data_IF_685314016705
#
_entry.id   IF_685314016705
#
_cell.length_a   1.000
_cell.length_b   1.000
_cell.length_c   1.000
_cell.angle_alpha   90.00
_cell.angle_beta   90.00
_cell.angle_gamma   90.00
#
_symmetry.space_group_name_H-M   'P 1'
#
loop_
_entity.id
_entity.type
_entity.pdbx_description
1 polymer ?
#
# COMPACT_ATOMS: atom_id res chain seq x y z
N UNK A 1 30.13 12.50 7.68
CA UNK A 1 30.35 11.54 8.89
C UNK A 1 29.57 10.42 8.46
N UNK A 2 29.62 9.32 7.90
CA UNK A 2 29.05 8.15 7.53
C UNK A 2 28.04 7.87 8.70
N UNK A 3 27.14 6.96 8.68
CA UNK A 3 26.31 6.42 9.91
C UNK A 3 27.18 5.40 10.13
N UNK A 4 27.37 5.20 11.48
CA UNK A 4 28.05 4.21 12.03
C UNK A 4 27.62 3.09 11.86
N UNK A 5 27.85 2.15 11.63
CA UNK A 5 27.37 0.34 11.19
C UNK A 5 26.43 -0.13 12.60
N UNK A 6 25.31 0.88 12.99
CA UNK A 6 24.61 0.29 13.63
C UNK A 6 23.45 -0.71 12.55
N UNK A 7 23.69 -1.88 12.41
CA UNK A 7 22.68 -2.53 11.61
C UNK A 7 21.27 -2.33 12.43
N UNK A 8 20.66 -1.74 11.31
CA UNK A 8 19.01 -1.10 12.26
C UNK A 8 18.77 -2.78 12.03
N UNK A 9 18.30 -2.79 13.12
CA UNK A 9 17.02 -4.15 13.03
C UNK A 9 16.00 -3.99 12.98
N UNK A 10 15.16 -5.14 12.49
CA UNK A 10 13.65 -5.04 11.56
C UNK A 10 12.95 -4.34 12.31
N UNK A 11 12.11 -3.75 11.58
CA UNK A 11 11.48 -2.21 11.86
C UNK A 11 9.72 -2.71 11.41
N UNK A 12 8.98 -2.30 11.42
CA UNK A 12 7.26 -2.20 10.83
C UNK A 12 6.61 -0.92 10.88
N UNK A 13 6.32 -1.13 9.55
CA UNK A 13 5.55 0.40 9.02
C UNK A 13 4.44 -0.60 8.57
N UNK A 14 3.03 0.54 8.89
CA UNK A 14 1.97 0.53 8.43
C UNK A 14 1.33 1.04 7.02
N UNK A 15 1.15 0.34 5.57
CA UNK A 15 0.33 0.31 4.76
C UNK A 15 -0.83 0.87 4.82
N UNK A 16 -1.05 2.27 4.66
CA UNK A 16 -2.88 2.70 4.81
C UNK A 16 -3.19 3.42 3.70
N UNK A 17 -4.28 2.41 2.93
CA UNK A 17 -4.77 2.88 1.57
C UNK A 17 -5.87 3.27 1.81
N UNK A 18 -5.83 4.59 1.58
CA UNK A 18 -7.11 5.67 2.31
C UNK A 18 -8.07 5.97 0.28
N UNK A 19 -9.55 6.30 0.62
CA UNK A 19 -10.62 6.77 -0.15
C UNK A 19 -10.97 7.89 0.33
N UNK A 20 -10.81 9.07 -0.11
CA UNK A 20 -11.17 10.71 0.49
C UNK A 20 -12.50 10.67 -0.17
N UNK A 21 -13.57 9.85 0.02
CA UNK A 21 -14.73 10.02 -0.31
C UNK A 21 -15.78 11.24 0.37
N UNK A 22 -15.91 12.25 0.14
CA UNK A 22 -16.56 13.21 1.06
C UNK A 22 -17.96 13.50 1.09
N UNK A 23 -18.61 11.94 0.97
CA UNK A 23 -19.94 11.12 1.25
C UNK A 23 -19.90 10.61 2.73
N UNK A 24 -18.75 9.98 2.98
CA UNK A 24 -19.27 8.83 3.41
C UNK A 24 -17.77 8.64 4.95
N UNK A 25 -17.09 9.82 4.81
CA UNK A 25 -16.00 10.33 5.41
C UNK A 25 -14.78 9.42 5.13
N UNK A 26 -13.62 10.07 5.46
CA UNK A 26 -12.27 9.50 5.12
C UNK A 26 -12.09 7.94 6.06
N UNK A 27 -12.12 6.76 5.31
CA UNK A 27 -11.68 5.41 5.61
C UNK A 27 -10.41 4.90 5.19
N UNK A 28 -9.87 3.95 5.89
CA UNK A 28 -8.89 2.60 5.46
C UNK A 28 -9.13 2.10 4.67
N UNK A 29 -9.28 2.01 3.57
CA UNK A 29 -9.83 0.43 2.78
C UNK A 29 -8.76 -0.61 2.88
N UNK A 30 -7.50 -0.27 2.25
CA UNK A 30 -6.19 -1.31 2.76
C UNK A 30 -5.53 -0.90 3.89
N UNK A 31 -5.32 -2.00 4.87
CA UNK A 31 -4.09 -1.95 6.14
C UNK A 31 -3.18 -3.14 5.72
N UNK A 32 -1.94 -2.49 5.64
CA UNK A 32 -0.71 -4.23 5.34
C UNK A 32 0.38 -3.40 6.19
N UNK A 33 0.25 -4.32 6.68
CA UNK A 33 1.63 -4.48 7.92
C UNK A 33 2.43 -5.17 7.64
N UNK A 34 3.67 -3.97 7.51
CA UNK A 34 4.91 -4.75 6.66
C UNK A 34 6.22 -4.68 7.62
N UNK A 35 6.57 -5.55 7.50
CA UNK A 35 8.05 -5.87 8.43
C UNK A 35 9.35 -5.95 7.37
N UNK A 36 10.07 -4.95 7.46
CA UNK A 36 11.35 -4.48 7.23
C UNK A 36 12.82 -5.04 7.86
N UNK A 37 13.39 -6.23 7.26
CA UNK A 37 14.49 -6.66 7.56
C UNK A 37 15.95 -5.78 6.39
N UNK A 38 16.44 -4.90 7.46
CA UNK A 38 17.41 -3.96 6.53
C UNK A 38 18.67 -5.09 6.31
N UNK A 39 18.96 -6.31 7.10
CA UNK A 39 20.07 -7.14 7.36
C UNK A 39 19.96 -8.03 6.44
N UNK A 40 18.51 -8.82 6.60
CA UNK A 40 18.11 -10.28 6.20
C UNK A 40 17.65 -9.68 4.19
N UNK A 41 17.65 -8.47 3.98
CA UNK A 41 16.89 -7.93 2.95
C UNK A 41 15.55 -8.49 2.69
N UNK A 42 15.02 -8.45 3.26
CA UNK A 42 13.33 -9.56 3.50
C UNK A 42 12.39 -8.40 3.94
N UNK A 43 11.53 -8.42 3.39
CA UNK A 43 10.43 -7.71 3.22
C UNK A 43 8.86 -8.59 3.21
N UNK A 44 8.37 -8.65 4.61
CA UNK A 44 7.30 -9.48 4.82
C UNK A 44 5.77 -8.80 4.98
N UNK A 45 4.47 -9.05 4.13
CA UNK A 45 3.76 -8.38 4.19
C UNK A 45 2.64 -8.75 5.00
N UNK A 46 1.87 -8.36 5.57
CA UNK A 46 0.33 -8.91 6.40
C UNK A 46 -0.47 -7.94 6.07
N UNK A 47 -2.01 -8.28 5.35
CA UNK A 47 -3.28 -7.31 5.40
C UNK A 47 -3.91 -7.54 6.69
N UNK A 48 -4.14 -6.92 7.11
CA UNK A 48 -5.30 -6.36 8.61
C UNK A 48 -6.61 -6.35 8.17
N UNK A 49 -7.90 -7.07 7.87
CA UNK A 49 -8.90 -6.88 7.40
C UNK A 49 -9.43 -5.47 8.03
N UNK A 50 -10.13 -5.04 6.86
CA UNK A 50 -10.43 -3.39 7.49
C UNK A 50 -11.86 -3.82 8.34
N UNK A 51 -12.77 -5.06 8.28
CA UNK A 51 -13.70 -4.92 9.01
C UNK A 51 -13.56 -6.14 10.21
N UNK A 52 -12.44 -5.91 10.50
CA UNK A 52 -11.77 -6.64 12.21
C UNK A 52 -12.16 -5.85 13.24
N UNK A 53 -13.04 -6.71 14.28
CA UNK A 53 -13.33 -5.96 15.25
C UNK A 53 -12.43 -6.03 15.84
N UNK A 54 -12.77 -4.35 16.27
CA UNK A 54 -12.09 -3.63 17.19
C UNK A 54 -12.65 -2.59 18.26
N UNK A 55 -11.87 -2.79 19.67
CA UNK A 55 -12.31 -1.85 20.85
C UNK A 55 -12.58 -0.63 21.17
N UNK A 56 -13.22 0.12 21.06
CA UNK A 56 -12.95 1.66 20.97
C UNK A 56 -13.56 2.52 21.96
N UNK A 57 -13.34 3.05 22.80
CA UNK A 57 -14.20 3.51 23.79
C UNK A 57 -15.24 3.12 24.33
N UNK A 58 -14.98 1.38 24.95
CA UNK A 58 -16.82 0.56 25.16
C UNK A 58 -17.20 0.34 23.92
N UNK A 59 -17.16 0.34 23.07
CA UNK A 59 -18.04 -0.36 21.63
C UNK A 59 -16.78 -0.66 20.49
N UNK A 60 -17.61 -1.91 20.09
CA UNK A 60 -17.07 -3.11 19.01
C UNK A 60 -17.31 -1.83 17.86
N UNK A 61 -16.71 -1.43 16.78
CA UNK A 61 -16.37 -1.14 15.90
C UNK A 61 -15.13 -1.41 14.73
N UNK A 62 -15.43 -1.34 13.27
CA UNK A 62 -14.33 -1.61 12.67
C UNK A 62 -13.33 -1.11 12.56
N UNK A 63 -12.53 -1.84 12.59
CA UNK A 63 -10.67 -1.25 12.46
C UNK A 63 -10.21 0.16 11.76
N UNK A 64 -10.92 -0.34 10.72
CA UNK A 64 -10.67 0.64 9.53
C UNK A 64 -11.49 2.83 10.26
N UNK A 65 -12.48 2.61 11.04
CA UNK A 65 -13.11 3.43 11.58
C UNK A 65 -12.14 3.88 12.31
N UNK A 66 -10.67 3.59 12.88
CA UNK A 66 -9.68 4.33 13.71
C UNK A 66 -9.03 5.03 12.67
N UNK A 67 -8.74 4.72 11.44
CA UNK A 67 -8.49 5.81 10.41
C UNK A 67 -9.28 7.36 10.64
N UNK A 68 -10.56 7.20 10.66
CA UNK A 68 -11.44 8.08 10.11
C UNK A 68 -11.41 9.30 12.01
N UNK A 69 -11.10 8.39 13.15
CA UNK A 69 -11.24 9.25 14.43
C UNK A 69 -9.66 9.92 14.27
N UNK A 70 -8.53 9.18 13.91
CA UNK A 70 -7.25 9.85 13.77
C UNK A 70 -6.40 9.87 12.78
N UNK A 71 -6.54 9.75 11.31
CA UNK A 71 -6.01 9.54 10.51
C UNK A 71 -5.27 7.98 10.42
N UNK A 72 -3.98 7.99 9.61
CA UNK A 72 -2.60 7.40 10.14
C UNK A 72 -2.60 6.81 11.46
N UNK A 73 -2.42 7.99 12.47
CA UNK A 73 -1.85 7.41 13.52
C UNK A 73 -3.00 6.49 14.38
N UNK A 74 -4.59 7.29 13.99
CA UNK A 74 -5.56 5.87 14.52
C UNK A 74 -5.45 5.08 14.22
N UNK A 75 -5.01 4.34 12.44
CA UNK A 75 -4.93 2.99 12.16
C UNK A 75 -3.40 2.62 12.79
N UNK A 76 -2.15 3.05 12.91
CA UNK A 76 -0.90 2.31 13.55
C UNK A 76 -1.69 2.24 15.03
N UNK A 77 -1.56 3.11 15.53
CA UNK A 77 -2.86 2.34 17.30
C UNK A 77 -3.35 1.27 17.03
N UNK A 78 -4.47 1.57 16.22
CA UNK A 78 -5.32 0.29 16.36
C UNK A 78 -4.60 -1.41 15.84
N UNK A 79 -3.93 -1.08 15.02
CA UNK A 79 -2.66 -2.13 14.52
C UNK A 79 -1.90 -2.91 15.82
N UNK A 80 -1.33 -2.12 16.24
CA UNK A 80 -0.52 -2.27 17.32
C UNK A 80 -1.02 -2.76 18.26
N UNK A 81 -2.42 -2.49 19.07
CA UNK A 81 -2.92 -3.14 19.97
C UNK A 81 -3.89 -4.28 19.50
N UNK A 82 -4.20 -4.57 18.04
CA UNK A 82 -4.47 -5.76 17.44
C UNK A 82 -3.10 -6.96 17.41
N UNK A 83 -1.83 -6.71 17.24
CA UNK A 83 -1.38 -7.55 16.97
C UNK A 83 0.30 -7.55 17.80
N UNK A 84 0.13 -6.73 18.83
CA UNK A 84 1.37 -6.19 19.85
C UNK A 84 2.18 -6.12 19.14
N UNK A 85 2.47 -5.61 18.11
CA UNK A 85 3.71 -5.25 17.10
C UNK A 85 4.17 -3.92 17.71
N UNK A 86 5.31 -3.53 17.46
CA UNK A 86 5.47 -1.60 17.57
C UNK A 86 5.52 -1.54 16.02
N UNK A 87 5.01 -0.12 16.00
CA UNK A 87 4.96 0.15 14.48
C UNK A 87 5.45 1.76 14.75
N UNK A 88 6.86 1.67 14.05
CA UNK A 88 7.71 3.33 14.01
C UNK A 88 6.92 3.83 12.99
N UNK A 89 6.62 3.36 11.68
CA UNK A 89 6.37 4.41 10.55
C UNK A 89 5.03 4.02 9.79
N UNK A 90 4.36 4.71 8.92
CA UNK A 90 3.09 4.41 8.11
C UNK A 90 3.87 5.26 6.69
N UNK A 91 3.29 4.82 5.80
CA UNK A 91 3.13 4.98 4.22
C UNK A 91 1.01 4.68 4.28
N UNK A 92 0.57 6.23 3.63
CA UNK A 92 -0.32 6.19 3.48
C UNK A 92 -0.61 6.77 1.90
N UNK A 93 -1.09 6.00 1.22
CA UNK A 93 -1.72 6.68 -0.12
C UNK A 93 -2.56 6.56 -0.24
N UNK A 94 -3.32 7.57 -1.06
CA UNK A 94 -4.76 7.76 -1.48
C UNK A 94 -5.04 7.27 -3.17
N UNK A 95 -5.96 6.93 -3.30
CA UNK A 95 -6.07 6.00 -4.66
C UNK A 95 -5.91 7.02 -6.04
N UNK A 96 -6.00 8.36 -5.83
CA UNK A 96 -5.66 9.63 -6.77
C UNK A 96 -3.84 9.53 -6.83
N UNK A 97 -3.39 9.30 -5.56
CA UNK A 97 -1.90 9.38 -5.69
C UNK A 97 -1.24 8.10 -5.69
N UNK A 98 -1.70 6.77 -6.11
CA UNK A 98 -1.54 5.63 -6.65
C UNK A 98 -1.75 5.41 -7.88
N UNK A 99 -2.59 6.28 -8.47
CA UNK A 99 -2.54 6.40 -9.75
C UNK A 99 -1.70 7.00 -10.49
N UNK A 100 -1.37 8.01 -10.34
CA UNK A 100 -0.57 9.34 -10.75
C UNK A 100 0.76 8.64 -10.80
N UNK A 101 1.35 7.87 -9.58
CA UNK A 101 2.68 7.35 -9.08
C UNK A 101 2.76 6.24 -10.03
N UNK A 102 1.80 5.53 -10.93
CA UNK A 102 2.13 4.17 -11.49
C UNK A 102 2.21 4.74 -12.67
N UNK A 103 1.43 5.71 -13.21
CA UNK A 103 1.28 5.86 -14.84
C UNK A 103 3.06 7.05 -14.30
N UNK A 104 3.60 7.53 -13.52
CA UNK A 104 4.63 8.54 -13.93
C UNK A 104 5.94 7.19 -14.09
N UNK A 105 5.54 5.93 -13.50
CA UNK A 105 6.44 4.89 -13.86
C UNK A 105 6.26 3.66 -15.12
N UNK A 106 5.47 4.37 -16.10
CA UNK A 106 4.71 3.23 -17.03
C UNK A 106 4.53 2.34 -16.90
N UNK A 107 3.35 2.25 -15.61
CA UNK A 107 2.58 1.05 -15.31
C UNK A 107 3.71 0.31 -14.63
N UNK A 108 2.44 -1.00 -13.69
CA UNK A 108 2.89 -2.06 -12.96
C UNK A 108 2.93 -3.37 -13.90
N UNK A 109 3.52 -4.56 -13.45
CA UNK A 109 3.03 -5.79 -14.46
C UNK A 109 2.39 -6.54 -12.79
N UNK A 110 1.09 -6.78 -13.01
CA UNK A 110 0.14 -7.35 -11.70
C UNK A 110 -0.45 -8.52 -12.60
N UNK A 111 -0.31 -9.61 -11.92
CA UNK A 111 -0.96 -10.98 -12.06
C UNK A 111 -2.42 -10.61 -11.29
N UNK A 112 -3.78 -10.62 -12.53
CA UNK A 112 -5.03 -10.57 -12.54
C UNK A 112 -5.43 -11.85 -12.43
N UNK A 113 -5.96 -11.88 -10.95
CA UNK A 113 -6.79 -13.26 -10.79
C UNK A 113 -7.96 -13.46 -11.59
N UNK A 114 -8.89 -12.73 -12.08
CA UNK A 114 -9.87 -13.10 -12.43
C UNK A 114 -9.95 -11.80 -13.68
N UNK A 115 -10.79 -11.61 -14.75
CA UNK A 115 -11.08 -10.55 -15.60
C UNK A 115 -12.14 -9.96 -15.23
N UNK A 116 -11.94 -8.52 -14.96
CA UNK A 116 -12.63 -7.45 -14.26
C UNK A 116 -13.47 -6.64 -15.00
N UNK A 117 -14.57 -6.19 -15.18
CA UNK A 117 -15.55 -5.35 -15.59
C UNK A 117 -15.42 -4.07 -14.25
N UNK A 118 -15.12 -3.21 -13.98
CA UNK A 118 -15.33 -2.03 -13.21
C UNK A 118 -15.83 -1.10 -13.68
N UNK A 119 -17.13 -0.99 -13.06
CA UNK A 119 -18.14 0.30 -13.41
C UNK A 119 -17.59 1.50 -11.93
N UNK A 120 -17.10 2.44 -12.65
CA UNK A 120 -17.05 3.45 -11.94
C UNK A 120 -18.11 4.29 -11.76
N UNK A 121 -18.23 4.55 -10.58
CA UNK A 121 -19.33 5.25 -9.81
C UNK A 121 -20.12 6.41 -10.40
N UNK A 122 -19.49 7.17 -11.40
CA UNK A 122 -19.53 8.43 -11.96
C UNK A 122 -20.15 7.86 -13.59
N UNK A 123 -20.74 8.55 -13.91
CA UNK A 123 -21.95 7.98 -15.37
C UNK A 123 -21.33 8.33 -16.33
N UNK A 124 -20.49 8.76 -16.57
CA UNK A 124 -20.12 9.60 -17.74
C UNK A 124 -18.17 8.92 -17.85
N UNK A 125 -18.06 8.37 -16.82
CA UNK A 125 -16.76 7.07 -17.25
C UNK A 125 -16.87 5.65 -17.79
N UNK A 126 -16.16 5.21 -19.03
CA UNK A 126 -16.23 4.09 -19.05
C UNK A 126 -15.55 3.03 -18.38
N UNK A 127 -16.30 1.47 -18.16
CA UNK A 127 -16.08 0.99 -17.44
C UNK A 127 -14.66 0.51 -17.80
N UNK A 128 -13.82 0.42 -16.75
CA UNK A 128 -12.35 -0.15 -16.78
C UNK A 128 -12.28 -1.94 -16.79
N UNK A 129 -12.12 -1.77 -18.09
CA UNK A 129 -11.86 -3.59 -18.51
C UNK A 129 -10.28 -4.09 -18.20
N UNK A 130 -10.25 -5.45 -17.66
CA UNK A 130 -8.72 -5.93 -16.95
C UNK A 130 -8.75 -7.40 -17.07
N UNK A 131 -8.41 -7.67 -18.53
CA UNK A 131 -8.41 -9.52 -18.49
C UNK A 131 -7.19 -9.91 -17.43
N UNK A 132 -7.82 -11.41 -17.19
CA UNK A 132 -7.42 -12.07 -16.03
C UNK A 132 -5.62 -12.47 -17.08
N UNK A 133 -4.72 -12.52 -15.79
CA UNK A 133 -3.46 -12.78 -16.01
C UNK A 133 -2.50 -11.72 -15.70
N UNK A 134 -0.96 -12.19 -15.99
CA UNK A 134 0.05 -10.96 -15.97
C UNK A 134 -0.02 -9.90 -16.66
N UNK A 135 -0.50 -9.00 -16.94
CA UNK A 135 -0.62 -7.85 -17.70
C UNK A 135 0.06 -6.40 -16.99
N UNK A 136 0.50 -5.80 -17.76
CA UNK A 136 1.37 -4.20 -17.66
C UNK A 136 -0.67 -3.12 -17.21
N UNK A 137 -0.67 -2.88 -15.71
CA UNK A 137 -1.70 -2.21 -15.34
C UNK A 137 -1.26 -0.66 -15.34
N UNK A 138 -1.86 -0.14 -16.07
CA UNK A 138 -1.95 1.89 -15.77
C UNK A 138 -2.39 2.15 -14.32
N UNK A 139 -2.41 3.21 -13.90
CA UNK A 139 -2.72 3.77 -12.36
C UNK A 139 -4.43 4.00 -12.41
N UNK A 140 -5.13 3.66 -13.73
CA UNK A 140 -6.78 3.86 -13.45
C UNK A 140 -7.05 2.67 -13.69
N UNK A 141 -6.27 1.20 -13.81
CA UNK A 141 -6.57 -0.01 -13.94
C UNK A 141 -6.54 -0.58 -12.60
N UNK A 142 -5.08 0.19 -11.80
CA UNK A 142 -4.88 -0.60 -10.46
C UNK A 142 -5.57 0.10 -9.51
N UNK A 143 -6.53 1.00 -9.75
CA UNK A 143 -7.37 1.52 -8.62
C UNK A 143 -8.80 0.72 -8.50
N UNK A 144 -8.80 0.26 -9.95
CA UNK A 144 -9.58 -0.59 -10.03
C UNK A 144 -9.74 -1.96 -9.73
N UNK A 145 -8.63 -2.67 -10.03
CA UNK A 145 -8.39 -3.90 -8.83
C UNK A 145 -8.67 -3.55 -7.88
N UNK A 146 -7.85 -2.17 -6.82
CA UNK A 146 -7.66 -2.42 -5.64
C UNK A 146 -9.53 -2.04 -5.21
N UNK A 147 -10.15 -1.56 -5.59
CA UNK A 147 -11.70 -1.43 -5.63
C UNK A 147 -12.47 -2.32 -5.68
N UNK A 148 -12.34 -3.25 -6.53
CA UNK A 148 -13.07 -4.49 -7.43
C UNK A 148 -13.33 -5.40 -6.13
N UNK A 149 -14.93 -5.84 -5.72
CA UNK A 149 -15.23 -6.93 -5.02
C UNK A 149 -16.08 -7.42 -5.91
N UNK A 150 -17.10 -7.27 -6.23
CA UNK A 150 -18.55 -7.72 -7.22
C UNK A 150 -17.69 -8.66 -8.33
N UNK A 151 -16.91 -9.14 -8.62
CA UNK A 151 -16.21 -9.97 -9.32
C UNK A 151 -15.76 -11.37 -8.91
N UNK A 152 -15.52 -11.06 -6.95
CA UNK A 152 -15.07 -12.14 -6.57
C UNK A 152 -16.27 -12.95 -5.70
N UNK A 153 -17.40 -12.87 -5.66
CA UNK A 153 -18.13 -13.50 -4.79
C UNK A 153 -18.05 -14.26 -3.46
N UNK A 154 -18.04 -14.75 -2.73
CA UNK A 154 -18.11 -14.59 -1.09
C UNK A 154 -16.74 -14.39 -1.01
N UNK A 155 -15.56 -14.50 -1.33
CA UNK A 155 -14.07 -14.24 -1.51
C UNK A 155 -13.34 -13.46 -1.61
N UNK A 156 -14.53 -12.21 -1.85
CA UNK A 156 -14.19 -10.64 -2.26
C UNK A 156 -13.74 -10.06 -1.53
N UNK A 157 -13.45 -9.64 0.14
CA UNK A 157 -12.31 -9.20 0.54
C UNK A 157 -11.32 -9.66 0.36
N UNK A 158 -11.24 -11.10 1.08
CA UNK A 158 -9.86 -11.83 0.99
C UNK A 158 -9.05 -11.45 -0.32
N UNK A 159 -9.80 -11.73 -1.67
CA UNK A 159 -8.89 -11.11 -2.60
C UNK A 159 -9.10 -10.18 -3.39
N UNK A 160 -9.71 -8.94 -2.43
CA UNK A 160 -9.01 -7.94 -2.47
C UNK A 160 -7.91 -7.47 -2.02
N UNK A 161 -7.78 -7.94 -0.59
CA UNK A 161 -6.60 -7.42 0.01
C UNK A 161 -5.40 -8.49 -0.94
N UNK A 162 -5.60 -9.41 -1.23
CA UNK A 162 -4.61 -10.24 -1.76
C UNK A 162 -4.06 -9.45 -3.41
N UNK A 163 -4.76 -8.58 -3.78
CA UNK A 163 -4.82 -7.52 -4.92
C UNK A 163 -4.26 -6.56 -4.33
N UNK A 164 -4.68 -6.10 -3.59
CA UNK A 164 -3.48 -4.69 -2.86
C UNK A 164 -2.14 -5.16 -2.52
N UNK A 165 -1.85 -6.42 -2.02
CA UNK A 165 -0.61 -6.47 -1.81
C UNK A 165 0.06 -7.15 -2.74
N UNK A 166 -0.52 -7.95 -3.82
CA UNK A 166 0.41 -7.79 -5.28
C UNK A 166 0.67 -6.70 -5.87
N UNK A 167 0.05 -5.65 -5.96
CA UNK A 167 0.19 -4.31 -6.53
C UNK A 167 1.07 -3.78 -5.53
N UNK A 168 1.38 -3.37 -4.12
CA UNK A 168 2.24 -3.00 -3.23
C UNK A 168 3.89 -3.96 -3.65
N UNK A 169 3.52 -4.70 -3.95
CA UNK A 169 4.84 -6.01 -4.25
C UNK A 169 5.72 -5.50 -5.30
N UNK A 170 4.46 -5.46 -6.66
CA UNK A 170 4.42 -4.77 -8.30
C UNK A 170 5.40 -3.59 -7.43
N UNK A 171 5.00 -2.49 -7.11
CA UNK A 171 5.75 -1.30 -7.23
C UNK A 171 6.78 -1.27 -6.32
N UNK A 172 7.06 -2.09 -5.31
CA UNK A 172 8.26 -2.28 -4.68
C UNK A 172 9.56 -2.91 -5.86
N UNK A 173 9.12 -3.77 -6.37
CA UNK A 173 9.70 -4.94 -7.22
C UNK A 173 10.41 -3.51 -8.64
N UNK A 174 9.57 -2.62 -9.20
CA UNK A 174 9.47 -1.80 -9.76
C UNK A 174 10.87 -0.81 -9.40
N UNK A 175 10.46 -0.40 -8.17
CA UNK A 175 11.91 0.45 -7.52
C UNK A 175 12.91 0.00 -7.48
N UNK A 176 12.82 -1.15 -6.79
CA UNK A 176 13.99 -1.94 -6.43
C UNK A 176 14.80 -2.44 -7.60
N UNK A 177 13.94 -2.82 -8.78
CA UNK A 177 15.02 -3.35 -9.86
C UNK A 177 15.37 -2.02 -10.71
N UNK A 178 15.26 -1.27 -10.74
CA UNK A 178 15.78 0.22 -11.23
C UNK A 178 16.92 0.61 -11.64
N UNK A 179 17.57 1.28 -12.61
CA UNK A 179 18.79 1.14 -12.25
C UNK A 179 19.34 2.29 -11.22
N UNK A 180 20.22 2.01 -10.03
CA UNK A 180 20.25 2.69 -8.77
C UNK A 180 20.41 4.19 -9.10
N UNK A 181 21.09 4.78 -10.43
CA UNK A 181 20.93 6.07 -10.28
C UNK A 181 19.84 6.84 -10.60
N UNK A 182 18.48 5.81 -10.84
CA UNK A 182 16.41 6.27 -11.12
C UNK A 182 15.97 6.05 -9.78
N UNK A 183 17.11 5.32 -8.75
CA UNK A 183 15.96 4.90 -7.42
C UNK A 183 15.44 6.41 -6.79
N UNK A 184 16.74 7.48 -6.42
CA UNK A 184 16.03 8.02 -5.58
C UNK A 184 14.70 9.25 -6.52
N UNK A 185 14.98 9.69 -7.91
CA UNK A 185 14.32 10.16 -8.69
C UNK A 185 12.92 9.30 -8.13
N UNK A 186 12.82 7.96 -8.21
CA UNK A 186 11.43 7.62 -8.44
C UNK A 186 11.04 7.48 -6.36
N UNK A 187 12.44 7.46 -5.54
CA UNK A 187 11.02 7.49 -4.38
C UNK A 187 10.96 9.11 -3.80
N UNK A 188 11.90 10.11 -4.87
CA UNK A 188 10.90 11.58 -4.71
C UNK A 188 9.69 11.55 -5.47
N UNK A 189 9.90 10.45 -6.41
CA UNK A 189 8.51 10.91 -6.88
C UNK A 189 6.92 10.03 -6.15
N UNK A 190 7.18 9.12 -5.76
CA UNK A 190 6.90 8.25 -4.86
C UNK A 190 6.30 9.31 -3.55
N UNK A 191 6.93 9.85 -2.72
CA UNK A 191 7.23 10.75 -1.60
C UNK A 191 5.95 12.09 -1.82
N UNK A 192 6.10 12.69 -3.49
CA UNK A 192 4.94 13.48 -3.59
C UNK A 192 3.31 12.67 -3.50
N UNK A 193 3.12 11.41 -4.56
CA UNK A 193 1.90 10.78 -3.90
C UNK A 193 1.56 9.97 -2.67
N UNK A 194 2.15 10.39 -1.76
CA UNK A 194 2.08 9.43 -0.19
C UNK A 194 2.28 10.49 0.80
N UNK A 195 1.28 10.33 1.56
CA UNK A 195 1.74 10.79 3.48
C UNK A 195 2.34 9.73 4.06
N UNK A 196 3.45 10.41 4.88
CA UNK A 196 4.56 9.35 5.27
C UNK A 196 5.34 10.07 6.50
N UNK A 197 5.48 9.19 7.40
CA UNK A 197 6.60 9.24 8.68
C UNK A 197 8.01 9.34 8.56
N UNK A 198 8.09 8.68 7.54
CA UNK A 198 9.55 7.62 6.85
C UNK A 198 9.88 9.39 5.94
N UNK A 199 11.17 9.98 6.48
CA UNK A 199 12.22 11.10 5.76
C UNK A 199 12.81 10.64 4.39
N UNK A 200 12.27 11.38 3.62
CA UNK A 200 12.69 10.93 2.17
C UNK A 200 14.45 10.80 2.07
N UNK A 201 15.43 10.83 3.29
CA UNK A 201 16.83 9.86 2.75
C UNK A 201 16.34 8.58 3.39
N UNK A 202 16.04 8.44 4.55
CA UNK A 202 15.75 7.21 4.36
C UNK A 202 15.33 6.17 3.51
N UNK A 203 13.89 6.91 3.26
CA UNK A 203 13.22 5.97 2.17
C UNK A 203 14.29 5.75 1.00
N UNK A 204 14.99 7.01 0.58
CA UNK A 204 16.08 6.70 -0.46
C UNK A 204 17.30 5.43 -0.82
N UNK A 205 17.40 5.53 0.88
CA UNK A 205 18.94 4.98 1.31
C UNK A 205 18.16 3.20 1.43
N UNK A 206 17.25 2.69 2.01
CA UNK A 206 16.65 1.66 2.54
C UNK A 206 16.30 1.21 1.06
N UNK A 207 15.81 1.94 -0.13
CA UNK A 207 15.47 1.46 -1.46
C UNK A 207 16.80 1.29 -2.72
N UNK A 208 18.17 1.84 -1.52
CA UNK A 208 19.06 1.61 -2.78
C UNK A 208 20.08 0.16 -1.97
N UNK A 209 19.83 0.19 -0.93
CA UNK A 209 20.39 -1.16 -0.08
C UNK A 209 19.49 -2.10 -0.42
N UNK A 210 18.37 -2.10 0.00
CA UNK A 210 17.42 -3.80 -0.83
C UNK A 210 17.92 -4.16 -2.61
N UNK A 211 18.28 -3.08 -3.02
CA UNK A 211 18.26 -2.95 -4.54
C UNK A 211 20.18 -3.40 -5.11
N UNK A 212 20.65 -3.27 -4.16
CA UNK A 212 22.23 -3.60 -3.96
C UNK A 212 22.41 -5.12 -3.69
N UNK A 213 21.38 -5.39 -2.64
CA UNK A 213 21.56 -6.71 -2.38
C UNK A 213 20.75 -7.52 -3.20
N UNK A 214 19.57 -7.53 -4.29
CA UNK A 214 19.42 -8.17 -5.13
C UNK A 214 20.12 -8.37 -6.13
N UNK A 215 20.81 -7.42 -6.62
CA UNK A 215 21.61 -8.03 -7.78
C UNK A 215 22.65 -9.22 -7.49
#
# INVERSE_FOLDING_TARGET
>A
LAPSDSQMEPFYVLLVGSDNWETYGERSDALVLVRIDPVGHVITMVSVPRDTPYEYNGKVEKINQMFAVNGAAGAVTAVQDLTGVKISDYVEIEFAGLAEFVDSIGGIYVDVPYTIDYQVYTQDQAPVHIEAGNQLLNGEQCVALARMRTAYGDDQEAIRQSNVRAMAMALMKNVLQAPPVEIPGLIQNLSQCVSTSIDLQTMISLATDFAQAGN
#
